data_IF_417828139163
#
_entry.id   IF_417828139163
#
_cell.length_a   1.000
_cell.length_b   1.000
_cell.length_c   1.000
_cell.angle_alpha   90.00
_cell.angle_beta   90.00
_cell.angle_gamma   90.00
#
_symmetry.space_group_name_H-M   'P 1'
#
loop_
_entity.id
_entity.type
_entity.pdbx_description
1 polymer ?
#
# COMPACT_ATOMS: atom_id res chain seq x y z
N UNK A 1 8.94 -7.10 73.26
CA UNK A 1 9.89 -6.58 72.18
C UNK A 1 10.74 -8.02 71.61
N UNK A 2 10.62 -8.25 70.15
CA UNK A 2 11.63 -8.55 69.64
C UNK A 2 10.27 -9.64 69.01
N UNK A 3 9.90 -9.91 67.34
CA UNK A 3 9.72 -11.18 66.53
C UNK A 3 9.45 -10.72 65.37
N UNK A 4 10.86 -10.85 64.70
CA UNK A 4 10.95 -10.38 63.53
C UNK A 4 10.32 -11.88 62.78
N UNK A 5 10.02 -11.10 61.52
CA UNK A 5 10.00 -11.77 59.91
C UNK A 5 8.81 -13.01 59.99
N UNK A 6 8.08 -12.46 59.21
CA UNK A 6 7.63 -13.60 58.18
C UNK A 6 5.78 -12.93 57.78
N UNK A 7 6.42 -11.74 56.26
CA UNK A 7 4.96 -12.57 55.28
C UNK A 7 5.40 -11.11 54.42
N UNK A 8 6.57 -11.65 53.76
CA UNK A 8 6.86 -11.35 52.04
C UNK A 8 5.75 -11.61 51.36
N UNK A 9 5.70 -9.61 50.94
CA UNK A 9 4.99 -9.61 49.46
C UNK A 9 5.00 -10.85 48.59
N UNK A 10 3.97 -11.63 48.14
CA UNK A 10 3.98 -12.24 46.30
C UNK A 10 4.23 -11.38 45.17
N UNK A 11 5.39 -10.65 45.16
CA UNK A 11 5.98 -10.67 43.95
C UNK A 11 5.56 -11.51 42.49
N UNK A 12 4.30 -10.71 42.02
CA UNK A 12 3.74 -11.08 41.21
C UNK A 12 4.40 -10.91 39.55
N UNK A 13 5.59 -10.30 39.92
CA UNK A 13 6.11 -9.88 39.07
C UNK A 13 7.10 -10.83 37.98
N UNK A 14 7.56 -11.55 38.74
CA UNK A 14 8.18 -12.67 38.35
C UNK A 14 7.86 -14.04 37.41
N UNK A 15 6.57 -14.11 37.26
CA UNK A 15 5.70 -14.84 36.58
C UNK A 15 5.73 -15.01 34.68
N UNK A 16 6.26 -13.76 34.31
CA UNK A 16 5.73 -13.16 32.84
C UNK A 16 7.31 -13.35 32.26
N UNK A 17 7.82 -14.21 32.98
CA UNK A 17 9.90 -14.65 32.50
C UNK A 17 9.79 -15.87 31.59
N UNK A 18 8.17 -17.04 31.69
CA UNK A 18 8.73 -18.51 31.02
C UNK A 18 7.43 -18.46 29.80
N UNK A 19 7.00 -17.45 29.18
CA UNK A 19 6.68 -17.66 27.80
C UNK A 19 7.81 -18.15 27.38
N UNK A 20 8.75 -19.94 27.52
CA UNK A 20 10.00 -20.70 27.17
C UNK A 20 10.35 -19.85 25.35
N UNK A 21 11.34 -18.80 25.28
CA UNK A 21 11.11 -18.58 23.87
C UNK A 21 11.34 -19.60 22.51
N UNK A 22 11.74 -21.06 23.02
CA UNK A 22 10.91 -22.29 22.41
C UNK A 22 9.70 -22.48 21.78
N UNK A 23 9.00 -21.97 22.94
CA UNK A 23 7.55 -22.56 22.54
C UNK A 23 6.78 -21.37 21.67
N UNK A 24 7.45 -20.09 21.93
CA UNK A 24 6.99 -18.95 20.67
C UNK A 24 7.90 -19.32 19.39
N UNK A 25 8.73 -19.69 19.46
CA UNK A 25 9.51 -20.20 17.73
C UNK A 25 8.87 -21.50 17.45
N UNK A 26 8.28 -22.61 18.26
CA UNK A 26 7.63 -23.42 17.57
C UNK A 26 6.31 -22.89 17.07
N UNK A 27 5.69 -21.77 17.89
CA UNK A 27 4.14 -21.24 17.58
C UNK A 27 4.44 -20.83 16.14
N UNK A 28 5.59 -19.43 15.63
CA UNK A 28 5.82 -18.77 14.50
C UNK A 28 6.32 -19.91 13.31
N UNK A 29 6.79 -20.90 14.21
CA UNK A 29 7.23 -21.92 13.12
C UNK A 29 5.49 -22.81 12.25
N UNK A 30 5.09 -22.98 13.41
CA UNK A 30 3.98 -23.45 13.17
C UNK A 30 2.73 -22.67 11.99
N UNK A 31 2.80 -21.19 12.31
CA UNK A 31 1.92 -20.38 11.54
C UNK A 31 2.73 -20.36 9.97
N UNK A 32 3.89 -20.06 10.23
CA UNK A 32 4.79 -20.28 9.13
C UNK A 32 4.62 -21.18 7.89
N UNK A 33 4.35 -22.55 8.24
CA UNK A 33 4.14 -23.77 7.27
C UNK A 33 3.45 -23.99 7.22
N UNK A 34 2.38 -23.33 7.59
CA UNK A 34 0.76 -23.52 7.57
C UNK A 34 0.24 -22.03 6.53
N UNK A 35 1.40 -21.10 6.75
CA UNK A 35 1.68 -20.15 5.24
C UNK A 35 1.68 -20.76 3.96
N UNK A 36 3.00 -21.53 4.03
CA UNK A 36 4.08 -22.16 3.43
C UNK A 36 3.05 -23.10 2.39
N UNK A 37 2.53 -23.98 3.38
CA UNK A 37 1.56 -24.75 2.36
C UNK A 37 0.38 -24.44 1.73
N UNK A 38 0.03 -23.43 2.28
CA UNK A 38 -1.27 -22.55 1.16
C UNK A 38 -0.64 -21.87 0.37
N UNK A 39 0.50 -20.91 0.49
CA UNK A 39 0.72 -20.16 -0.62
C UNK A 39 1.25 -21.36 -1.84
N UNK A 40 1.57 -22.78 -1.50
CA UNK A 40 1.81 -24.07 -2.18
C UNK A 40 0.98 -24.79 -2.90
N UNK A 41 -0.15 -25.06 -2.26
CA UNK A 41 -1.33 -25.87 -2.46
C UNK A 41 -2.27 -25.05 -2.72
N UNK A 42 -2.54 -23.71 -2.58
CA UNK A 42 -3.55 -22.55 -3.33
C UNK A 42 -4.92 -22.98 -2.88
N UNK A 43 -5.80 -22.85 -3.88
CA UNK A 43 -7.43 -23.10 -3.55
C UNK A 43 -7.95 -24.31 -2.84
N UNK A 44 -7.21 -25.29 -3.37
CA UNK A 44 -7.37 -26.58 -2.27
C UNK A 44 -7.07 -26.82 -1.02
N UNK A 45 -6.52 -26.19 -0.72
CA UNK A 45 -6.43 -25.62 0.90
C UNK A 45 -7.89 -25.33 1.39
N UNK A 46 -8.39 -24.28 1.05
CA UNK A 46 -9.67 -23.58 0.92
C UNK A 46 -11.10 -24.57 0.84
N UNK A 47 -10.62 -25.37 -0.04
CA UNK A 47 -12.06 -26.36 -0.27
C UNK A 47 -11.86 -27.67 0.73
N UNK A 48 -11.29 -27.87 1.12
CA UNK A 48 -11.07 -28.95 1.91
C UNK A 48 -11.35 -28.17 3.59
N UNK A 49 -12.47 -28.38 3.91
CA UNK A 49 -13.42 -27.71 4.76
C UNK A 49 -12.49 -27.29 6.23
N UNK A 50 -11.58 -29.35 6.30
CA UNK A 50 -11.28 -29.39 7.90
C UNK A 50 -9.71 -28.39 7.69
N UNK A 51 -9.26 -28.49 6.89
CA UNK A 51 -8.48 -27.57 6.65
C UNK A 51 -8.32 -25.86 6.96
N UNK A 52 -9.47 -25.90 5.86
CA UNK A 52 -9.66 -24.31 6.21
C UNK A 52 -10.39 -23.72 6.99
N UNK A 53 -11.11 -24.72 8.34
CA UNK A 53 -11.42 -24.51 9.54
C UNK A 53 -10.21 -24.40 10.45
N UNK A 54 -9.51 -25.12 10.56
CA UNK A 54 -7.72 -25.31 10.94
C UNK A 54 -6.77 -24.23 10.93
N UNK A 55 -7.11 -23.38 9.45
CA UNK A 55 -6.22 -22.58 9.34
C UNK A 55 -6.98 -21.14 9.76
N UNK A 56 -8.06 -21.22 9.92
CA UNK A 56 -8.89 -19.71 10.29
C UNK A 56 -8.48 -19.63 11.88
N UNK A 57 -8.97 -20.59 12.21
CA UNK A 57 -8.96 -21.08 14.19
C UNK A 57 -7.34 -20.90 14.66
N UNK A 58 -6.14 -20.99 13.84
CA UNK A 58 -4.83 -20.76 14.32
C UNK A 58 -4.46 -18.94 13.78
N UNK A 59 -5.41 -18.88 12.60
CA UNK A 59 -5.02 -16.78 12.11
C UNK A 59 -5.66 -16.55 13.43
N UNK A 60 -6.96 -16.72 13.91
CA UNK A 60 -7.79 -15.75 14.97
C UNK A 60 -7.27 -15.98 16.11
N UNK A 61 -6.33 -17.12 16.68
CA UNK A 61 -5.45 -17.71 17.74
C UNK A 61 -3.93 -16.12 17.34
N UNK A 62 -3.35 -16.46 16.81
CA UNK A 62 -2.25 -15.59 16.12
C UNK A 62 -2.53 -14.05 16.25
N UNK A 63 -3.94 -13.68 16.02
CA UNK A 63 -4.66 -12.27 15.76
C UNK A 63 -5.21 -12.07 16.86
N UNK A 64 -5.13 -12.75 18.36
CA UNK A 64 -5.61 -12.08 19.31
C UNK A 64 -5.26 -11.61 20.69
N UNK A 65 -5.28 -10.08 20.26
CA UNK A 65 -4.58 -9.54 21.27
C UNK A 65 -4.50 -9.28 22.88
N UNK A 66 -5.76 -10.53 23.11
CA UNK A 66 -6.07 -10.36 24.31
C UNK A 66 -5.62 -11.71 25.07
N UNK A 67 -4.90 -12.62 24.47
CA UNK A 67 -4.37 -14.16 24.92
C UNK A 67 -2.59 -13.32 24.98
N UNK A 68 -2.78 -13.73 26.13
CA UNK A 68 -0.88 -13.79 26.76
C UNK A 68 -0.51 -14.67 25.66
N UNK A 69 0.98 -14.65 24.74
CA UNK A 69 1.70 -15.20 24.11
C UNK A 69 0.95 -15.89 22.80
N UNK A 70 -0.23 -14.91 22.42
CA UNK A 70 -0.57 -15.00 20.97
C UNK A 70 -0.41 -13.65 19.94
N UNK A 71 -1.35 -12.82 20.63
CA UNK A 71 -1.23 -10.85 19.40
C UNK A 71 0.21 -10.77 19.19
N UNK A 72 0.88 -10.75 20.31
CA UNK A 72 2.26 -9.48 20.64
C UNK A 72 3.48 -10.08 20.32
N UNK A 73 3.52 -11.68 19.55
CA UNK A 73 4.20 -12.21 18.96
C UNK A 73 4.32 -12.60 17.81
N UNK A 74 3.09 -12.93 17.46
CA UNK A 74 2.40 -13.84 16.10
C UNK A 74 1.49 -12.82 14.87
N UNK A 75 1.44 -11.24 15.36
CA UNK A 75 0.53 -10.72 14.22
C UNK A 75 1.64 -10.35 13.17
N UNK A 76 2.61 -10.42 13.04
CA UNK A 76 3.16 -10.36 11.19
C UNK A 76 3.53 -11.69 10.63
N UNK A 77 4.01 -12.95 11.54
CA UNK A 77 3.18 -14.49 10.88
C UNK A 77 1.58 -14.40 10.77
N UNK A 78 0.83 -14.19 11.84
CA UNK A 78 -0.53 -13.88 11.62
C UNK A 78 -1.06 -13.25 10.19
N UNK A 79 -0.74 -12.37 9.90
CA UNK A 79 -1.41 -11.07 8.75
C UNK A 79 -0.34 -12.05 7.49
N UNK A 80 1.11 -12.64 7.51
CA UNK A 80 1.15 -13.41 6.88
C UNK A 80 0.41 -14.36 5.99
N UNK A 81 0.13 -14.94 7.11
CA UNK A 81 -0.91 -16.42 6.79
C UNK A 81 -1.98 -16.11 6.41
N UNK A 82 -2.63 -14.80 7.07
CA UNK A 82 -4.15 -14.01 6.47
C UNK A 82 -3.70 -13.69 5.01
N UNK A 83 -2.78 -12.86 4.53
CA UNK A 83 -2.97 -12.87 3.18
C UNK A 83 -2.66 -14.03 2.27
N UNK A 84 -2.03 -14.71 2.50
CA UNK A 84 -2.00 -16.44 2.29
C UNK A 84 -3.06 -17.09 1.64
N UNK A 85 -4.34 -16.63 2.93
CA UNK A 85 -5.38 -17.30 2.92
C UNK A 85 -6.40 -16.93 1.67
N UNK A 86 -6.21 -14.94 1.92
CA UNK A 86 -6.86 -14.59 1.02
C UNK A 86 -6.41 -14.85 -0.21
N UNK A 87 -5.39 -15.18 -0.76
CA UNK A 87 -4.73 -15.53 -2.18
C UNK A 87 -5.30 -16.84 -2.56
N UNK A 88 -5.59 -17.54 -1.68
CA UNK A 88 -5.53 -19.25 -1.89
C UNK A 88 -7.13 -18.90 -2.19
N UNK A 89 -7.98 -18.05 -1.55
CA UNK A 89 -9.47 -17.67 -1.87
C UNK A 89 -10.10 -17.75 -3.19
N UNK A 90 -10.77 -18.50 -4.04
CA UNK A 90 -11.79 -18.11 -5.24
C UNK A 90 -12.46 -17.34 -5.05
N UNK A 91 -13.27 -16.75 -3.88
CA UNK A 91 -14.19 -16.54 -4.09
C UNK A 91 -14.28 -15.51 -2.45
N UNK A 92 -15.09 -14.19 -2.89
CA UNK A 92 -14.72 -13.65 -1.08
C UNK A 92 -16.22 -13.74 -0.66
N UNK A 93 -16.11 -15.36 0.26
CA UNK A 93 -16.91 -15.71 0.78
C UNK A 93 -17.41 -14.41 2.77
N UNK A 94 -18.63 -15.18 3.09
CA UNK A 94 -18.81 -14.51 4.64
C UNK A 94 -17.87 -14.91 5.72
N UNK A 95 -17.24 -16.46 5.14
CA UNK A 95 -16.20 -16.30 6.38
C UNK A 95 -15.09 -15.48 5.98
N UNK A 96 -14.56 -15.22 4.87
CA UNK A 96 -13.99 -14.43 4.69
C UNK A 96 -13.98 -13.17 4.93
N UNK A 97 -14.88 -12.41 4.89
CA UNK A 97 -15.67 -11.25 4.92
C UNK A 97 -15.48 -10.95 6.52
N UNK A 98 -15.99 -11.84 7.26
CA UNK A 98 -15.87 -11.84 9.12
C UNK A 98 -14.70 -11.71 9.57
N UNK A 99 -13.70 -11.74 9.39
CA UNK A 99 -12.28 -11.64 9.43
C UNK A 99 -11.83 -9.97 9.47
N UNK A 100 -12.22 -9.38 8.45
CA UNK A 100 -11.52 -7.93 7.90
C UNK A 100 -11.55 -7.10 9.36
N UNK A 101 -12.48 -6.95 10.05
CA UNK A 101 -12.68 -6.43 11.27
C UNK A 101 -11.61 -6.35 12.25
N UNK A 102 -10.51 -7.35 12.18
CA UNK A 102 -9.66 -7.53 12.95
C UNK A 102 -8.26 -7.08 12.52
N UNK A 103 -8.60 -5.94 11.37
CA UNK A 103 -7.52 -5.30 11.07
C UNK A 103 -7.38 -4.64 11.58
N UNK A 104 -8.84 -3.45 12.03
CA UNK A 104 -9.22 -2.12 13.35
C UNK A 104 -9.02 -3.05 15.00
N UNK A 105 -9.15 -4.11 15.15
CA UNK A 105 -8.21 -4.37 16.00
C UNK A 105 -6.42 -4.32 16.36
N UNK A 106 -5.89 -5.21 15.18
CA UNK A 106 -4.44 -4.82 15.35
C UNK A 106 -4.22 -3.59 15.17
N UNK A 107 -4.83 -2.24 14.75
CA UNK A 107 -4.27 -0.86 14.58
C UNK A 107 -4.78 0.11 15.71
N UNK A 108 -5.71 -0.66 16.36
CA UNK A 108 -6.51 -0.34 17.78
C UNK A 108 -5.56 0.34 18.81
N UNK A 109 -4.73 -0.39 19.11
CA UNK A 109 -3.67 0.17 20.07
C UNK A 109 -2.01 0.58 19.10
N UNK A 110 -1.77 0.63 18.21
CA UNK A 110 -0.38 1.32 17.85
C UNK A 110 -0.52 0.93 16.30
N UNK A 111 0.72 1.00 15.83
CA UNK A 111 0.96 1.25 13.76
C UNK A 111 1.62 0.29 13.78
N UNK A 112 2.54 -0.63 14.90
CA UNK A 112 3.48 -1.25 14.51
C UNK A 112 3.56 -2.47 13.50
N UNK A 113 2.33 -2.87 13.10
CA UNK A 113 1.96 -3.98 12.33
C UNK A 113 1.30 -3.05 11.16
N UNK A 114 1.55 -1.93 10.80
CA UNK A 114 0.47 -1.07 9.80
C UNK A 114 1.01 -1.76 8.54
N UNK A 115 1.76 -2.23 8.42
CA UNK A 115 2.49 -2.34 6.78
C UNK A 115 2.05 -4.13 6.57
N UNK A 116 1.82 -4.58 7.46
CA UNK A 116 1.29 -6.00 7.29
C UNK A 116 -0.30 -6.46 7.03
N UNK A 117 -1.28 -5.59 7.65
CA UNK A 117 -2.48 -4.91 7.80
C UNK A 117 -2.59 -4.52 6.65
N UNK A 118 -1.72 -3.58 5.89
CA UNK A 118 -2.08 -2.95 4.77
C UNK A 118 -1.86 -3.94 3.56
N UNK A 119 -1.13 -5.03 3.36
CA UNK A 119 -0.61 -5.96 2.89
C UNK A 119 -2.52 -7.13 2.55
N UNK A 120 -2.97 -7.04 3.80
CA UNK A 120 -4.00 -8.16 4.19
C UNK A 120 -5.12 -6.83 3.12
N UNK A 121 -5.37 -5.65 3.54
CA UNK A 121 -6.50 -4.81 2.94
C UNK A 121 -5.94 -4.97 1.61
N UNK A 122 -4.72 -4.89 0.87
CA UNK A 122 -4.84 -4.56 -0.58
C UNK A 122 -5.25 -6.41 -0.88
N UNK A 123 -4.68 -7.75 -0.41
CA UNK A 123 -5.41 -8.64 -0.83
C UNK A 123 -6.78 -8.95 -0.82
N UNK A 124 -7.38 -8.17 0.15
CA UNK A 124 -9.06 -8.10 -0.03
C UNK A 124 -10.01 -7.06 -0.62
N UNK A 125 -8.74 -6.16 -1.54
CA UNK A 125 -9.51 -4.96 -2.40
C UNK A 125 -8.95 -6.23 -3.32
N UNK A 126 -8.41 -7.07 -3.97
CA UNK A 126 -8.06 -7.71 -5.09
C UNK A 126 -8.72 -9.02 -5.48
N UNK A 127 -9.24 -9.58 -4.08
CA UNK A 127 -10.08 -11.18 -4.12
C UNK A 127 -11.81 -10.11 -4.12
N UNK A 128 -12.33 -9.03 -3.56
CA UNK A 128 -13.80 -8.91 -3.15
C UNK A 128 -13.89 -7.84 -3.98
N UNK A 129 -12.87 -7.04 -4.56
CA UNK A 129 -13.13 -5.57 -5.57
C UNK A 129 -14.64 -4.97 -4.96
N UNK A 130 -15.40 -4.39 -6.01
CA UNK A 130 -16.41 -3.30 -5.67
C UNK A 130 -17.22 -4.00 -4.57
N UNK A 131 -17.45 -5.15 -4.12
CA UNK A 131 -18.24 -5.78 -2.93
C UNK A 131 -17.50 -5.80 -1.73
N UNK A 132 -16.06 -5.84 -1.50
CA UNK A 132 -15.20 -5.16 -0.67
C UNK A 132 -14.99 -3.61 -0.69
N UNK A 133 -15.33 -2.93 -1.39
CA UNK A 133 -15.04 -1.59 -1.78
C UNK A 133 -16.55 -0.69 -0.93
N UNK A 134 -17.52 -1.48 -1.07
CA UNK A 134 -18.85 -1.22 -0.66
C UNK A 134 -19.27 -1.40 0.85
N UNK A 135 -18.72 -2.72 0.65
CA UNK A 135 -18.66 -2.83 2.54
C UNK A 135 -18.19 -2.69 3.74
N UNK A 136 -16.74 -2.29 2.92
CA UNK A 136 -15.49 -1.77 4.40
C UNK A 136 -14.89 -0.57 3.44
N UNK A 137 -15.09 -0.42 2.42
CA UNK A 137 -14.64 1.33 1.74
C UNK A 137 -13.78 2.21 3.00
N UNK A 138 -15.18 2.69 3.89
CA UNK A 138 -15.27 3.62 4.92
C UNK A 138 -14.16 3.26 6.24
N UNK A 139 -14.20 2.02 6.58
CA UNK A 139 -13.19 1.37 7.42
C UNK A 139 -11.90 1.59 7.35
N UNK A 140 -12.08 0.92 6.06
CA UNK A 140 -10.61 0.97 5.17
C UNK A 140 -9.62 2.42 5.42
N UNK A 141 -11.08 3.60 4.99
CA UNK A 141 -10.32 5.26 4.58
C UNK A 141 -10.28 5.49 6.13
N UNK A 142 -10.77 5.12 7.25
CA UNK A 142 -10.84 5.97 8.30
C UNK A 142 -9.30 4.98 9.06
N UNK A 143 -8.82 3.81 8.84
CA UNK A 143 -7.71 3.36 8.86
C UNK A 143 -6.45 4.06 7.89
N UNK A 144 -6.49 4.68 6.80
CA UNK A 144 -5.93 4.81 5.87
C UNK A 144 -5.31 6.59 6.43
N UNK A 145 -6.53 7.19 6.93
CA UNK A 145 -6.65 8.55 7.25
C UNK A 145 -6.17 8.72 9.12
N UNK A 146 -6.60 7.80 9.66
CA UNK A 146 -5.67 7.47 10.86
C UNK A 146 -4.40 7.25 10.65
N UNK A 147 -4.06 6.84 9.83
CA UNK A 147 -2.47 6.29 9.90
C UNK A 147 -1.43 7.73 9.50
N UNK A 148 -2.20 8.09 8.34
CA UNK A 148 -1.50 9.54 7.59
C UNK A 148 -1.57 10.60 8.24
N UNK A 149 -1.77 10.34 9.71
CA UNK A 149 -1.86 11.61 10.20
C UNK A 149 -0.90 11.39 11.76
N UNK A 150 -0.25 9.86 11.80
CA UNK A 150 -0.24 9.24 13.45
C UNK A 150 0.99 9.02 13.14
N UNK A 151 1.73 8.55 11.98
CA UNK A 151 3.00 7.46 11.69
C UNK A 151 4.12 8.67 11.06
N UNK A 152 5.07 7.98 11.05
CA UNK A 152 6.41 8.86 10.80
C UNK A 152 6.37 8.42 8.98
N UNK A 153 7.74 9.29 8.26
CA UNK A 153 7.70 9.05 7.05
C UNK A 153 7.59 7.67 6.37
N UNK A 154 7.86 6.09 7.08
CA UNK A 154 7.64 4.94 6.51
C UNK A 154 6.69 4.54 6.25
N UNK A 155 5.47 5.20 7.16
CA UNK A 155 4.44 4.88 7.42
C UNK A 155 3.35 5.54 6.34
N UNK A 156 3.66 6.67 6.28
CA UNK A 156 3.02 7.42 5.08
C UNK A 156 3.37 6.85 3.63
N UNK A 157 4.92 6.46 3.27
CA UNK A 157 4.96 5.68 2.28
C UNK A 157 4.31 4.21 1.44
N UNK A 158 3.97 3.70 3.33
CA UNK A 158 3.59 2.51 2.68
C UNK A 158 1.83 2.32 2.56
N UNK A 159 1.39 3.81 3.08
CA UNK A 159 0.03 4.32 2.79
C UNK A 159 -0.25 4.56 1.28
N UNK A 160 0.85 5.60 0.98
CA UNK A 160 1.02 5.94 -0.69
C UNK A 160 1.13 4.48 -1.33
N UNK A 161 1.86 3.42 -1.20
CA UNK A 161 1.90 2.51 -2.11
C UNK A 161 0.77 1.49 -2.22
N UNK A 162 -0.16 1.44 -0.90
CA UNK A 162 -1.48 1.00 -1.29
C UNK A 162 -2.22 1.70 -1.94
N UNK A 163 -2.63 2.62 -1.68
CA UNK A 163 -3.19 3.69 -2.42
C UNK A 163 -3.34 3.47 -4.05
N UNK A 164 -1.83 3.95 -4.55
CA UNK A 164 -1.23 3.69 -5.43
C UNK A 164 -1.52 2.30 -6.22
N UNK A 165 -1.55 0.77 -5.36
CA UNK A 165 -2.09 -0.34 -5.94
C UNK A 165 -3.55 -0.37 -6.05
N UNK A 166 -4.16 0.63 -5.07
CA UNK A 166 -5.66 0.46 -5.59
C UNK A 166 -6.22 1.10 -5.98
N UNK A 167 -5.69 2.43 -6.73
CA UNK A 167 -5.98 3.22 -8.23
C UNK A 167 -5.57 2.28 -9.33
N UNK A 168 -4.45 2.15 -9.13
CA UNK A 168 -3.85 0.70 -10.60
C UNK A 168 -5.40 -0.76 -10.88
N UNK A 169 -5.86 -0.77 -9.85
CA UNK A 169 -6.99 -1.84 -9.26
C UNK A 169 -8.39 -1.22 -10.35
N UNK A 170 -8.42 0.02 -9.21
CA UNK A 170 -9.65 0.22 -9.83
C UNK A 170 -9.47 1.45 -10.50
N UNK A 171 -9.79 1.47 -11.96
CA UNK A 171 -9.34 2.88 -12.98
C UNK A 171 -10.57 3.72 -13.12
N UNK A 172 -11.81 2.90 -12.75
CA UNK A 172 -13.10 3.67 -13.12
C UNK A 172 -13.22 4.44 -11.78
N UNK A 173 -13.28 3.70 -10.40
CA UNK A 173 -14.02 3.90 -9.11
C UNK A 173 -13.06 4.65 -8.01
N UNK A 174 -11.61 4.43 -8.36
CA UNK A 174 -10.88 4.41 -7.54
C UNK A 174 -10.82 5.67 -7.20
N UNK A 175 -10.25 6.87 -8.14
CA UNK A 175 -10.70 8.41 -7.30
C UNK A 175 -11.95 8.48 -6.81
N UNK A 176 -12.88 8.57 -6.61
CA UNK A 176 -14.27 8.68 -6.07
C UNK A 176 -13.63 7.53 -4.72
N UNK A 177 -13.40 6.36 -4.61
CA UNK A 177 -12.70 5.68 -3.33
C UNK A 177 -12.08 6.52 -2.54
N UNK A 178 -11.41 7.21 -3.24
CA UNK A 178 -10.19 7.66 -2.21
C UNK A 178 -10.43 8.75 -2.22
N UNK A 179 -11.21 9.75 -2.82
CA UNK A 179 -11.07 11.07 -2.47
C UNK A 179 -10.70 12.06 -1.52
N UNK A 180 -11.34 11.76 -0.28
CA UNK A 180 -11.08 12.20 0.63
C UNK A 180 -9.90 12.39 1.43
N UNK A 181 -9.46 10.68 1.11
CA UNK A 181 -7.58 10.52 1.33
C UNK A 181 -6.77 11.56 0.54
N UNK A 182 -7.56 11.78 -1.09
CA UNK A 182 -6.18 12.59 -2.03
C UNK A 182 -6.61 13.61 -1.68
N UNK A 183 -7.48 14.45 -1.13
CA UNK A 183 -7.92 15.79 -0.84
C UNK A 183 -7.08 16.06 0.62
N UNK A 184 -6.52 15.23 1.40
CA UNK A 184 -6.11 15.27 2.53
C UNK A 184 -4.71 14.97 2.31
N UNK A 185 -3.97 14.42 1.08
CA UNK A 185 -2.97 14.53 0.80
C UNK A 185 -2.51 15.84 -0.07
N UNK A 186 -3.40 16.32 -0.79
CA UNK A 186 -3.34 17.28 -1.72
C UNK A 186 -2.92 18.56 -0.71
N UNK A 187 -3.92 18.76 0.37
CA UNK A 187 -3.81 20.06 1.53
C UNK A 187 -2.50 19.79 2.07
N UNK A 188 -1.56 18.45 2.62
CA UNK A 188 -0.59 18.53 3.28
C UNK A 188 0.50 18.91 2.25
N UNK A 189 0.58 18.21 1.27
CA UNK A 189 1.76 19.39 -0.19
C UNK A 189 1.76 20.53 -0.40
N UNK A 190 0.27 21.00 0.14
CA UNK A 190 0.59 22.50 -0.19
C UNK A 190 0.34 23.34 0.45
N UNK A 191 0.69 22.71 1.50
CA UNK A 191 0.88 23.49 3.33
C UNK A 191 2.22 23.42 3.16
N UNK A 192 3.16 22.21 2.81
CA UNK A 192 4.15 22.32 2.44
C UNK A 192 5.05 21.36 4.55
N UNK A 193 3.91 20.56 4.90
CA UNK A 193 4.13 19.82 6.30
C UNK A 193 4.53 18.57 6.38
N UNK A 194 5.20 18.29 4.94
CA UNK A 194 5.45 16.77 4.81
C UNK A 194 7.30 17.01 4.36
N UNK A 195 7.90 15.68 4.94
CA UNK A 195 9.14 15.86 4.22
C UNK A 195 8.91 15.69 2.99
N UNK A 196 10.23 16.36 2.03
CA UNK A 196 10.36 15.88 0.79
C UNK A 196 10.16 14.49 0.34
N UNK A 197 10.51 13.62 0.54
CA UNK A 197 10.48 11.65 0.47
C UNK A 197 9.03 11.85 0.45
N UNK A 198 8.23 12.08 1.34
CA UNK A 198 6.86 11.61 1.28
C UNK A 198 6.23 13.02 0.42
N UNK A 199 6.62 14.55 0.05
CA UNK A 199 5.67 14.86 -0.63
C UNK A 199 5.81 14.51 -1.92
N UNK A 200 6.97 14.03 -2.57
CA UNK A 200 7.77 13.40 -3.71
C UNK A 200 6.66 12.03 -3.94
N UNK A 201 6.30 11.27 -2.73
CA UNK A 201 4.85 10.30 -2.99
C UNK A 201 3.76 10.56 -3.08
N UNK A 202 3.41 11.48 -2.47
CA UNK A 202 2.50 12.02 -2.48
C UNK A 202 1.96 12.72 -3.50
N UNK A 203 2.49 14.03 -4.63
CA UNK A 203 2.83 14.26 -5.54
C UNK A 203 2.76 13.36 -6.28
N UNK A 204 3.58 11.93 -6.33
CA UNK A 204 3.51 10.81 -6.98
C UNK A 204 2.15 10.10 -7.34
N UNK A 205 1.12 10.09 -6.31
CA UNK A 205 0.45 9.73 -6.09
C UNK A 205 -0.92 10.36 -6.78
N UNK A 206 -1.10 11.15 -6.13
CA UNK A 206 -1.97 12.44 -7.09
C UNK A 206 -1.91 12.59 -8.57
N UNK A 207 -0.22 12.57 -9.51
CA UNK A 207 -0.06 12.55 -11.03
C UNK A 207 -0.75 11.16 -11.39
N UNK A 208 -1.03 9.99 -10.43
CA UNK A 208 -1.52 8.93 -10.59
C UNK A 208 -3.09 8.91 -10.91
N UNK A 209 -3.52 9.69 -9.65
CA UNK A 209 -5.15 10.26 -9.63
C UNK A 209 -5.64 10.73 -11.14
N UNK A 210 -4.62 11.60 -11.47
CA UNK A 210 -4.93 12.36 -11.78
C UNK A 210 -5.30 11.47 -13.52
N UNK A 211 -4.03 11.02 -13.85
CA UNK A 211 -3.94 10.33 -14.82
C UNK A 211 -5.32 9.17 -14.90
N UNK A 212 -5.57 8.53 -14.27
CA UNK A 212 -6.28 7.51 -13.85
C UNK A 212 -7.83 7.89 -14.59
N UNK A 213 -8.37 9.01 -13.64
CA UNK A 213 -9.53 9.49 -14.07
C UNK A 213 -9.51 11.16 -13.33
N UNK A 214 -9.42 11.69 -14.63
CA UNK A 214 -8.98 13.34 -14.63
C UNK A 214 -10.78 13.96 -14.00
N UNK A 215 -11.61 13.22 -14.75
CA UNK A 215 -13.10 14.06 -14.39
C UNK A 215 -13.51 13.82 -12.98
N UNK A 216 -13.55 12.66 -12.60
CA UNK A 216 -13.31 12.54 -11.06
C UNK A 216 -12.47 13.23 -10.10
N UNK A 217 -11.15 13.24 -10.59
CA UNK A 217 -10.19 13.82 -9.72
C UNK A 217 -10.87 15.54 -10.12
N UNK A 218 -10.63 16.10 -10.83
CA UNK A 218 -11.51 17.34 -10.85
C UNK A 218 -12.71 17.74 -10.04
N UNK A 219 -13.64 16.80 -10.29
CA UNK A 219 -14.93 17.45 -9.35
C UNK A 219 -14.77 16.81 -7.67
N UNK A 220 -14.04 15.88 -7.77
CA UNK A 220 -13.86 14.91 -6.16
C UNK A 220 -12.99 15.93 -5.44
N UNK A 221 -11.83 15.81 -6.02
CA UNK A 221 -10.51 16.29 -5.13
C UNK A 221 -10.44 18.10 -4.97
N UNK A 222 -10.06 18.59 -6.48
CA UNK A 222 -9.38 19.88 -6.83
C UNK A 222 -11.00 20.77 -6.73
N UNK A 223 -12.40 20.18 -6.55
CA UNK A 223 -13.57 20.59 -6.49
C UNK A 223 -13.82 21.84 -7.37
N UNK A 224 -13.30 21.50 -8.74
CA UNK A 224 -12.92 22.53 -9.98
C UNK A 224 -13.14 23.67 -9.45
N UNK A 225 -11.54 23.97 -8.46
CA UNK A 225 -10.70 25.27 -8.15
C UNK A 225 -9.34 25.12 -8.92
N UNK A 226 -9.79 26.42 -9.76
CA UNK A 226 -8.49 26.61 -10.39
C UNK A 226 -7.13 26.65 -9.89
N UNK A 227 -7.22 27.65 -8.60
CA UNK A 227 -5.73 27.72 -7.83
C UNK A 227 -5.90 26.34 -7.52
N UNK A 228 -6.09 25.18 -7.29
CA UNK A 228 -5.44 24.28 -6.32
C UNK A 228 -5.15 23.27 -7.77
N UNK A 229 -5.77 23.49 -9.04
CA UNK A 229 -4.92 22.77 -9.77
C UNK A 229 -3.70 23.52 -10.72
N UNK A 230 -3.48 24.76 -10.28
CA UNK A 230 -2.45 25.70 -10.82
C UNK A 230 -1.25 25.39 -9.36
N UNK A 231 -1.64 24.95 -8.40
CA UNK A 231 -0.82 24.51 -6.95
C UNK A 231 0.15 22.83 -7.42
N UNK A 232 -1.47 22.39 -7.72
CA UNK A 232 -0.77 21.16 -8.26
C UNK A 232 0.55 20.82 -9.11
N UNK A 233 0.36 21.85 -10.04
CA UNK A 233 1.22 21.58 -11.41
C UNK A 233 2.31 22.44 -10.53
N UNK A 234 2.45 23.56 -9.57
CA UNK A 234 3.81 23.63 -9.40
C UNK A 234 4.68 22.81 -8.41
N UNK A 235 3.50 22.05 -7.54
CA UNK A 235 3.85 21.24 -6.84
C UNK A 235 5.22 19.69 -7.32
N UNK A 236 3.97 19.62 -9.02
CA UNK A 236 4.62 18.67 -9.93
C UNK A 236 6.13 18.74 -10.18
N UNK A 237 6.00 19.76 -10.73
CA UNK A 237 7.52 20.84 -11.13
C UNK A 237 8.37 21.17 -9.97
N UNK A 238 8.03 21.37 -9.15
CA UNK A 238 9.21 21.63 -7.66
C UNK A 238 9.73 20.23 -7.23
N UNK A 239 8.99 19.08 -7.06
CA UNK A 239 9.15 17.97 -6.40
C UNK A 239 9.83 17.23 -7.65
N UNK A 240 9.78 16.97 -9.01
CA UNK A 240 10.34 16.29 -9.67
C UNK A 240 11.85 16.15 -9.93
N UNK A 241 12.89 16.84 -9.16
CA UNK A 241 14.22 16.61 -9.50
C UNK A 241 14.17 15.69 -8.25
N UNK A 242 13.63 15.45 -7.07
CA UNK A 242 13.77 15.02 -5.83
C UNK A 242 12.89 13.85 -6.03
N UNK A 243 12.18 13.49 -6.91
CA UNK A 243 11.62 11.57 -7.41
C UNK A 243 12.69 10.92 -7.54
N UNK A 244 12.98 10.20 -6.77
CA UNK A 244 14.24 9.08 -7.42
C UNK A 244 13.09 8.30 -8.27
N UNK A 245 13.64 8.01 -9.48
CA UNK A 245 12.96 6.68 -10.48
C UNK A 245 12.28 7.18 -11.49
N UNK A 246 13.05 6.98 -12.35
CA UNK A 246 12.35 7.22 -13.78
C UNK A 246 10.99 6.84 -14.29
N UNK A 247 10.14 6.28 -13.89
CA UNK A 247 9.03 5.30 -13.93
C UNK A 247 8.08 6.72 -13.34
N UNK A 248 8.35 6.75 -12.36
CA UNK A 248 7.63 8.14 -11.04
C UNK A 248 7.49 9.43 -11.73
N UNK A 249 8.67 9.82 -12.32
CA UNK A 249 9.13 10.91 -13.52
C UNK A 249 8.33 10.84 -14.70
N UNK A 250 8.37 10.21 -15.62
CA UNK A 250 7.69 10.10 -16.83
C UNK A 250 6.11 10.19 -16.50
N UNK A 251 5.60 9.61 -15.20
CA UNK A 251 4.30 9.63 -14.61
C UNK A 251 3.92 10.87 -14.06
N UNK A 252 4.73 11.68 -13.43
CA UNK A 252 4.83 13.34 -13.42
C UNK A 252 4.67 14.09 -14.45
N UNK A 253 5.54 13.66 -15.48
CA UNK A 253 5.36 14.54 -16.70
C UNK A 253 4.29 14.20 -17.41
N UNK A 254 3.78 13.07 -17.83
CA UNK A 254 2.34 12.55 -18.55
C UNK A 254 1.00 13.30 -17.82
N UNK A 255 1.01 13.32 -16.61
CA UNK A 255 0.19 14.05 -15.75
C UNK A 255 0.69 15.65 -16.28
N UNK A 256 1.41 16.25 -16.07
CA UNK A 256 1.59 17.79 -16.30
C UNK A 256 0.75 17.92 -17.93
N UNK A 257 1.44 17.33 -18.86
CA UNK A 257 0.91 17.24 -20.60
C UNK A 257 -0.59 16.88 -20.38
N UNK A 258 -0.75 15.98 -19.69
CA UNK A 258 -2.66 16.12 -19.76
C UNK A 258 -3.20 17.32 -18.96
N UNK A 259 -2.89 17.47 -17.89
CA UNK A 259 -3.26 19.31 -17.27
C UNK A 259 -3.17 20.31 -17.84
N UNK A 260 -2.11 20.55 -18.86
CA UNK A 260 -2.00 21.90 -19.97
C UNK A 260 -2.95 21.53 -20.99
N UNK A 261 -2.87 20.52 -21.37
CA UNK A 261 -3.27 20.08 -22.87
C UNK A 261 -5.39 20.30 -22.28
N UNK A 262 -5.35 19.78 -21.23
CA UNK A 262 -7.00 20.02 -20.88
C UNK A 262 -7.49 21.52 -20.29
N UNK A 263 -6.51 21.84 -19.73
CA UNK A 263 -6.99 23.42 -19.06
C UNK A 263 -5.84 24.49 -19.92
N UNK A 264 -5.31 24.27 -21.77
CA UNK A 264 -5.01 25.59 -21.80
C UNK A 264 -5.67 26.48 -22.60
N UNK A 265 -7.05 26.73 -21.99
CA UNK A 265 -7.62 28.13 -22.46
C UNK A 265 -7.23 29.21 -20.72
N UNK A 266 -6.63 28.67 -19.60
CA UNK A 266 -6.53 28.90 -18.52
C UNK A 266 -5.06 29.79 -18.53
N UNK A 267 -4.65 31.38 -18.24
CA UNK A 267 -3.99 32.24 -18.82
C UNK A 267 -2.70 31.52 -17.91
N UNK A 268 -3.17 31.06 -16.39
CA UNK A 268 -2.52 30.66 -15.16
C UNK A 268 -1.65 29.68 -15.40
N UNK A 269 -2.10 28.56 -16.15
CA UNK A 269 -1.72 27.27 -16.49
C UNK A 269 -0.89 27.62 -17.45
N UNK A 270 -1.07 28.68 -18.58
CA UNK A 270 0.11 28.62 -19.99
C UNK A 270 1.27 29.31 -19.10
N UNK A 271 0.76 30.18 -18.40
CA UNK A 271 2.16 31.01 -17.49
C UNK A 271 3.04 29.67 -17.19
N UNK A 272 2.82 28.58 -17.36
CA UNK A 272 3.53 27.09 -16.78
C UNK A 272 4.74 26.40 -17.48
N UNK A 273 3.81 27.03 -18.72
CA UNK A 273 4.69 26.22 -19.85
C UNK A 273 6.11 25.65 -20.58
N UNK A 274 6.60 27.08 -20.21
CA UNK A 274 7.93 27.09 -19.74
C UNK A 274 8.75 25.89 -18.80
N UNK A 275 8.08 25.84 -17.30
CA UNK A 275 8.56 24.82 -16.68
C UNK A 275 7.98 23.70 -17.02
N UNK A 276 7.35 23.56 -17.43
CA UNK A 276 6.73 22.05 -18.06
C UNK A 276 7.35 21.98 -19.39
N UNK A 277 7.48 22.09 -19.96
CA UNK A 277 8.44 21.99 -20.95
C UNK A 277 10.13 22.12 -20.56
N UNK A 278 10.40 22.23 -19.61
CA UNK A 278 11.77 22.36 -19.22
C UNK A 278 11.79 20.93 -18.77
N UNK A 279 11.27 20.03 -17.63
CA UNK A 279 10.90 19.60 -17.01
C UNK A 279 10.88 17.76 -17.86
N UNK A 280 9.79 18.43 -19.02
CA UNK A 280 10.00 17.31 -20.73
C UNK A 280 11.07 16.82 -20.94
N UNK A 281 11.69 18.10 -21.17
CA UNK A 281 13.10 17.42 -22.02
C UNK A 281 14.42 16.99 -20.74
N UNK A 282 14.20 17.26 -20.03
CA UNK A 282 14.94 17.02 -18.78
C UNK A 282 14.96 15.27 -19.09
N UNK A 283 13.42 14.84 -18.56
CA UNK A 283 13.37 13.32 -18.43
C UNK A 283 13.68 12.50 -19.51
N UNK A 284 12.81 13.66 -20.64
CA UNK A 284 13.33 12.48 -22.32
C UNK A 284 14.82 11.97 -22.15
N UNK A 285 15.55 13.06 -22.05
CA UNK A 285 17.37 12.98 -22.12
C UNK A 285 17.80 11.94 -21.35
N UNK A 286 16.95 12.12 -19.87
CA UNK A 286 17.20 11.11 -18.47
C UNK A 286 16.71 9.16 -19.44
N UNK A 287 15.85 9.43 -19.98
CA UNK A 287 15.04 8.22 -20.77
C UNK A 287 16.50 7.74 -21.71
N UNK A 288 16.83 8.84 -22.54
CA UNK A 288 17.59 8.41 -23.82
C UNK A 288 19.04 7.87 -23.12
N UNK A 289 19.36 8.68 -22.14
CA UNK A 289 20.47 7.97 -21.67
C UNK A 289 20.56 6.46 -20.83
N UNK A 290 19.63 6.16 -20.40
CA UNK A 290 19.48 5.02 -19.90
C UNK A 290 19.22 3.74 -21.10
N UNK A 291 18.81 4.25 -21.80
CA UNK A 291 18.32 3.26 -23.08
C UNK A 291 19.81 3.10 -23.83
N UNK A 292 21.00 3.80 -23.76
CA UNK A 292 22.01 3.70 -24.22
C UNK A 292 22.94 2.78 -23.53
N UNK A 293 22.57 2.68 -22.15
CA UNK A 293 23.37 2.49 -20.92
C UNK A 293 23.20 0.49 -21.55
N UNK A 294 21.64 0.53 -21.70
CA UNK A 294 20.92 -0.61 -21.80
C UNK A 294 21.78 -1.68 -22.89
N UNK A 295 21.75 -0.57 -23.67
CA UNK A 295 21.96 -0.47 -25.25
C UNK A 295 23.45 -0.98 -25.14
N UNK A 296 24.33 -0.75 -24.40
CA UNK A 296 25.91 -0.74 -24.26
C UNK A 296 25.90 -2.38 -23.51
N UNK A 297 25.22 -2.15 -22.75
CA UNK A 297 25.16 -3.55 -21.85
C UNK A 297 24.61 -5.02 -22.40
N UNK A 298 23.98 -4.45 -23.48
CA UNK A 298 23.34 -5.72 -24.32
C UNK A 298 24.60 -6.07 -25.58
N UNK A 299 25.73 -5.23 -25.74
CA UNK A 299 26.65 -5.74 -26.65
C UNK A 299 27.57 -6.31 -25.62
N UNK A 300 27.73 -6.48 -24.47
CA UNK A 300 28.83 -6.98 -24.08
C UNK A 300 27.77 -7.78 -22.50
N UNK A 301 27.92 -9.33 -22.90
CA UNK A 301 27.34 -9.85 -21.88
C UNK A 301 25.75 -10.38 -21.83
N UNK A 302 25.51 -11.14 -22.76
CA UNK A 302 24.20 -12.12 -22.61
C UNK A 302 25.08 -12.97 -21.32
N UNK A 303 25.07 -12.65 -19.53
CA UNK A 303 25.01 -13.63 -19.13
C UNK A 303 24.36 -12.87 -17.66
N UNK A 304 23.50 -13.63 -17.07
CA UNK A 304 22.91 -13.20 -15.43
C UNK A 304 22.34 -12.15 -15.08
N UNK A 305 21.01 -12.22 -15.22
CA UNK A 305 19.94 -12.49 -14.07
C UNK A 305 20.74 -12.15 -12.65
N UNK A 306 19.85 -11.72 -12.09
CA UNK A 306 19.09 -11.41 -10.45
C UNK A 306 19.33 -9.19 -10.42
N UNK A 307 17.83 -8.76 -10.38
CA UNK A 307 17.60 -8.83 -9.12
C UNK A 307 15.70 -8.42 -9.24
N UNK A 308 14.74 -9.62 -9.15
CA UNK A 308 13.32 -9.33 -9.35
C UNK A 308 13.08 -9.66 -8.22
N UNK A 309 12.43 -9.15 -6.86
CA UNK A 309 11.62 -9.64 -6.06
C UNK A 309 10.65 -11.11 -6.09
N UNK A 310 10.29 -12.16 -5.44
CA UNK A 310 9.49 -13.53 -5.84
C UNK A 310 7.97 -13.37 -6.14
N UNK A 311 7.23 -11.94 -6.08
CA UNK A 311 5.68 -12.13 -5.49
C UNK A 311 5.34 -11.66 -6.93
N UNK A 312 5.75 -10.96 -7.89
CA UNK A 312 4.70 -11.05 -9.30
C UNK A 312 5.12 -11.51 -10.09
N UNK A 313 5.44 -12.73 -10.00
CA UNK A 313 5.96 -13.46 -11.32
C UNK A 313 4.37 -14.11 -11.69
N UNK A 314 3.13 -14.53 -11.28
CA UNK A 314 2.36 -15.18 -11.59
C UNK A 314 1.05 -14.35 -12.24
N UNK A 315 1.04 -12.91 -12.13
CA UNK A 315 -0.26 -12.23 -12.66
C UNK A 315 0.17 -11.84 -14.09
N UNK A 316 1.58 -11.59 -14.18
CA UNK A 316 2.30 -11.13 -15.70
C UNK A 316 2.11 -11.30 -16.56
N UNK A 317 1.35 -13.27 -16.21
CA UNK A 317 1.39 -13.93 -17.66
C UNK A 317 -0.21 -13.57 -18.57
N UNK A 318 -1.07 -13.13 -17.90
CA UNK A 318 -1.81 -13.10 -18.41
C UNK A 318 -2.47 -11.80 -19.42
N UNK A 319 -2.40 -10.76 -18.95
CA UNK A 319 -2.12 -9.22 -19.70
C UNK A 319 -1.02 -8.98 -20.68
N UNK A 320 -0.87 -9.46 -21.88
CA UNK A 320 -0.40 -8.95 -23.05
C UNK A 320 -0.69 -8.00 -23.42
N UNK A 321 -0.31 -7.06 -23.21
CA UNK A 321 0.06 -6.28 -24.61
C UNK A 321 -0.57 -6.03 -25.94
N UNK A 322 -2.18 -5.41 -25.52
CA UNK A 322 -2.71 -4.91 -26.87
C UNK A 322 -3.73 -3.67 -26.93
N UNK A 323 -3.66 -3.19 -25.55
CA UNK A 323 -4.91 -1.93 -25.16
C UNK A 323 -4.50 -0.74 -24.73
N UNK A 324 -3.06 -0.50 -24.50
CA UNK A 324 -2.80 1.11 -24.23
C UNK A 324 -2.14 2.22 -25.06
N UNK A 325 -2.45 1.05 -26.61
CA UNK A 325 -1.98 2.24 -27.77
C UNK A 325 -3.07 2.88 -28.60
N UNK A 326 -4.59 3.07 -28.10
CA UNK A 326 -5.33 3.44 -28.66
C UNK A 326 -6.08 4.49 -28.53
N UNK A 327 -5.91 5.71 -28.07
CA UNK A 327 -6.00 6.42 -27.05
C UNK A 327 -5.77 7.48 -26.98
N UNK A 328 -5.12 8.17 -28.38
CA UNK A 328 -5.02 9.52 -28.51
C UNK A 328 -6.29 10.27 -29.07
#
# INVERSE_FOLDING_TARGET
MEKRDLEGGLDVSGLHEKSSGGEVLLRTSIVGLLTALMRKVGAVCVQVERMNRMVIAVLQFSLDMSKEGGGLYLVEEGCELWSALIAASTKYTKEVRMLFPMTERILGVDFDNLREVFRVMESYALLGGDEFMNEFGDALKSILMRALGAVKDRGCLAAADILNSMLIRFPGQGVRYMAEILRDMLAKVFAKRESQVVSCAFVGLLARAVLTNIEEFETLVLERDESKCVDLMDCLVENLDAMYGLAIRKRTVACLCMVMRRYWASEAIRMRFGAVASVIVQVVRQEENAGNETGLAGREGRSLRCWLPSTGRRLAAGLKETALLRAV
#
